data_IF_230104594384
#
_entry.id   IF_230104594384
#
_cell.length_a   1.000
_cell.length_b   1.000
_cell.length_c   1.000
_cell.angle_alpha   90.00
_cell.angle_beta   90.00
_cell.angle_gamma   90.00
#
_symmetry.space_group_name_H-M   'P 1'
#
loop_
_entity.id
_entity.type
_entity.pdbx_description
1 polymer ?
#
# COMPACT_ATOMS: atom_id res chain seq x y z
N UNK A 1 -9.12 -22.38 26.91
CA UNK A 1 -9.23 -21.42 28.45
C UNK A 1 -9.96 -20.27 27.73
N UNK A 2 -11.09 -19.61 28.57
CA UNK A 2 -11.76 -18.49 27.85
C UNK A 2 -11.73 -17.61 28.67
N UNK A 3 -11.68 -16.01 27.86
CA UNK A 3 -12.09 -14.93 28.67
C UNK A 3 -13.54 -14.93 29.09
N UNK A 4 -13.95 -14.52 30.59
CA UNK A 4 -15.07 -14.66 31.18
C UNK A 4 -14.98 -13.30 31.74
N UNK A 5 -16.76 -13.06 32.15
CA UNK A 5 -17.42 -11.47 32.43
C UNK A 5 -17.18 -12.12 34.08
N UNK A 6 -16.17 -11.23 34.84
CA UNK A 6 -16.05 -11.14 36.36
C UNK A 6 -16.65 -10.39 36.90
N UNK A 7 -17.78 -10.67 37.98
CA UNK A 7 -18.31 -10.03 38.89
C UNK A 7 -17.65 -9.34 40.12
N UNK A 8 -17.56 -10.04 40.36
CA UNK A 8 -16.87 -9.07 41.60
C UNK A 8 -15.29 -8.89 41.13
N UNK A 9 -15.05 -7.52 41.48
CA UNK A 9 -13.71 -6.95 40.70
C UNK A 9 -12.97 -6.26 42.66
N UNK A 10 -13.43 -6.63 43.33
CA UNK A 10 -13.13 -5.58 45.09
C UNK A 10 -12.02 -6.38 45.22
N UNK A 11 -11.39 -7.43 45.05
CA UNK A 11 -10.00 -7.95 45.34
C UNK A 11 -8.77 -7.87 44.46
N UNK A 12 -8.86 -6.79 43.44
CA UNK A 12 -8.25 -7.11 41.92
C UNK A 12 -7.51 -5.79 42.16
N UNK A 13 -5.77 -6.41 42.46
CA UNK A 13 -4.61 -5.62 42.48
C UNK A 13 -4.06 -5.02 41.02
N UNK A 14 -3.84 -3.85 40.95
CA UNK A 14 -3.33 -2.94 39.23
C UNK A 14 -1.91 -3.63 39.18
N UNK A 15 -2.16 -3.95 38.13
CA UNK A 15 -0.82 -4.43 37.31
C UNK A 15 -0.16 -3.38 36.52
N UNK A 16 -1.17 -2.84 35.53
CA UNK A 16 -0.98 -1.62 34.72
C UNK A 16 -2.35 -0.93 34.27
N UNK A 17 -2.20 0.48 34.40
CA UNK A 17 -3.40 1.12 34.69
C UNK A 17 -3.83 1.66 33.10
N UNK A 18 -2.57 2.36 32.70
CA UNK A 18 -3.02 2.38 31.25
C UNK A 18 -3.82 1.76 30.29
N UNK A 19 -3.60 0.37 30.45
CA UNK A 19 -4.06 -0.46 29.81
C UNK A 19 -5.74 -1.63 30.55
N UNK A 20 -5.59 -0.77 31.72
CA UNK A 20 -6.73 -1.17 32.46
C UNK A 20 -6.62 -2.76 32.96
N UNK A 21 -5.28 -3.22 33.14
CA UNK A 21 -4.65 -4.64 33.93
C UNK A 21 -4.84 -4.49 34.89
N UNK A 22 -5.03 -5.78 35.68
CA UNK A 22 -5.01 -5.81 37.18
C UNK A 22 -5.42 -7.54 37.44
N UNK A 23 -4.91 -8.24 38.45
CA UNK A 23 -4.47 -8.83 38.61
C UNK A 23 -5.46 -9.54 39.85
N UNK A 24 -6.30 -10.81 39.40
CA UNK A 24 -7.39 -11.14 40.49
C UNK A 24 -7.16 -12.40 41.28
N UNK A 25 -6.81 -12.33 42.25
CA UNK A 25 -6.77 -14.00 42.73
C UNK A 25 -7.89 -14.86 42.83
N UNK A 26 -7.63 -15.98 42.27
CA UNK A 26 -8.79 -17.04 42.38
C UNK A 26 -8.35 -18.41 43.09
N UNK A 27 -9.77 -19.17 43.57
CA UNK A 27 -9.25 -20.59 43.87
C UNK A 27 -9.76 -21.20 43.22
N UNK A 28 -9.87 -23.08 43.45
CA UNK A 28 -9.81 -24.14 43.01
C UNK A 28 -10.08 -25.40 43.61
N UNK A 29 -11.25 -25.49 43.22
CA UNK A 29 -11.55 -26.67 44.52
C UNK A 29 -11.88 -28.06 43.87
N UNK A 30 -11.77 -29.05 44.08
CA UNK A 30 -12.21 -30.54 43.45
C UNK A 30 -13.26 -30.78 44.34
N UNK A 31 -14.47 -31.35 43.93
CA UNK A 31 -15.43 -31.78 45.13
C UNK A 31 -15.96 -33.03 44.28
N UNK A 32 -15.44 -34.16 45.20
CA UNK A 32 -15.96 -35.35 45.11
C UNK A 32 -17.03 -36.05 45.47
N UNK A 33 -18.04 -36.52 44.43
CA UNK A 33 -19.18 -36.98 44.99
C UNK A 33 -19.39 -38.56 44.91
N UNK A 34 -19.17 -39.23 46.11
CA UNK A 34 -19.00 -40.32 46.40
C UNK A 34 -20.62 -41.25 46.16
N UNK A 35 -19.95 -42.59 45.09
CA UNK A 35 -21.61 -42.79 44.74
C UNK A 35 -21.51 -44.14 45.49
N UNK A 36 -22.75 -44.82 45.87
CA UNK A 36 -22.65 -46.11 46.18
C UNK A 36 -22.30 -47.36 45.45
N UNK A 37 -21.50 -48.50 45.96
CA UNK A 37 -20.95 -49.16 45.37
C UNK A 37 -21.74 -50.04 44.80
N UNK A 38 -23.27 -50.26 44.99
CA UNK A 38 -24.36 -51.02 44.31
C UNK A 38 -25.13 -50.00 43.06
N UNK A 39 -25.03 -50.26 42.18
CA UNK A 39 -26.04 -49.38 41.20
C UNK A 39 -27.38 -49.81 41.77
N UNK A 40 -28.58 -48.92 41.79
CA UNK A 40 -29.57 -48.77 41.52
C UNK A 40 -29.63 -49.23 40.27
N UNK A 41 -30.43 -50.70 39.79
CA UNK A 41 -30.86 -51.03 38.16
C UNK A 41 -31.87 -50.05 37.27
N UNK A 42 -31.51 -49.34 36.42
CA UNK A 42 -32.11 -48.69 35.74
C UNK A 42 -32.36 -46.92 36.13
N UNK A 43 -31.48 -46.46 36.87
CA UNK A 43 -31.30 -45.35 37.07
C UNK A 43 -30.34 -44.35 37.04
N UNK A 44 -29.75 -43.29 36.51
CA UNK A 44 -28.71 -42.27 35.84
C UNK A 44 -29.19 -41.30 36.85
N UNK A 45 -27.94 -41.13 37.31
CA UNK A 45 -27.22 -39.48 38.05
C UNK A 45 -27.43 -38.90 37.38
N UNK A 46 -28.26 -37.79 37.55
CA UNK A 46 -28.43 -36.40 37.13
C UNK A 46 -27.14 -35.25 37.50
N UNK A 47 -25.93 -35.14 36.58
CA UNK A 47 -25.43 -33.95 36.75
C UNK A 47 -25.52 -33.02 36.96
N UNK A 48 -26.73 -32.48 36.47
CA UNK A 48 -27.21 -31.08 36.47
C UNK A 48 -27.70 -30.75 38.03
N UNK A 49 -28.42 -32.12 38.62
CA UNK A 49 -29.01 -31.87 39.79
C UNK A 49 -28.32 -31.83 40.73
N UNK A 50 -26.99 -32.60 40.77
CA UNK A 50 -25.83 -32.14 41.60
C UNK A 50 -25.02 -31.13 41.48
N UNK A 51 -24.96 -30.46 40.02
CA UNK A 51 -24.21 -29.25 40.17
C UNK A 51 -25.66 -28.15 41.05
N UNK A 52 -26.86 -28.28 40.88
CA UNK A 52 -28.09 -27.42 41.32
C UNK A 52 -27.61 -27.71 42.92
N UNK A 53 -27.89 -28.84 43.67
CA UNK A 53 -27.40 -28.90 45.26
C UNK A 53 -26.01 -28.32 45.34
N UNK A 54 -25.23 -28.79 44.90
CA UNK A 54 -23.98 -27.99 45.10
C UNK A 54 -24.37 -26.31 45.13
N UNK A 55 -24.60 -25.98 44.60
CA UNK A 55 -24.93 -24.31 44.05
C UNK A 55 -25.35 -23.79 45.07
N UNK A 56 -27.09 -24.72 45.63
CA UNK A 56 -27.63 -24.02 47.10
C UNK A 56 -26.73 -24.31 48.14
N UNK A 57 -26.15 -24.93 48.24
CA UNK A 57 -24.90 -25.50 49.36
C UNK A 57 -24.62 -24.21 49.82
N UNK A 58 -23.73 -23.79 49.28
CA UNK A 58 -22.68 -22.71 49.13
C UNK A 58 -23.12 -21.32 49.34
N UNK A 59 -24.77 -21.16 49.04
CA UNK A 59 -25.18 -19.38 49.06
C UNK A 59 -25.05 -19.04 50.68
N UNK A 60 -24.43 -17.96 50.71
CA UNK A 60 -24.07 -16.88 49.60
C UNK A 60 -23.46 -16.74 49.02
N UNK A 61 -22.40 -17.66 48.95
CA UNK A 61 -21.46 -17.72 48.10
C UNK A 61 -21.70 -18.47 46.65
N UNK A 62 -20.93 -18.31 45.67
CA UNK A 62 -21.32 -18.51 44.25
C UNK A 62 -20.04 -19.30 43.35
N UNK A 63 -20.17 -20.23 42.68
CA UNK A 63 -19.32 -21.02 41.94
C UNK A 63 -18.89 -19.91 40.90
N UNK A 64 -17.85 -19.39 40.13
CA UNK A 64 -17.61 -18.78 38.71
C UNK A 64 -17.42 -19.89 37.73
N UNK A 65 -16.85 -21.22 38.11
CA UNK A 65 -17.05 -22.29 37.15
C UNK A 65 -17.05 -23.58 37.79
N UNK A 66 -18.34 -23.98 37.43
CA UNK A 66 -18.91 -25.72 37.99
C UNK A 66 -18.99 -26.33 36.77
N UNK A 67 -17.80 -27.69 36.59
CA UNK A 67 -17.84 -28.55 35.46
C UNK A 67 -17.66 -29.75 35.99
N UNK A 68 -17.72 -31.07 35.48
CA UNK A 68 -17.51 -32.13 35.35
C UNK A 68 -16.15 -32.41 34.79
N UNK A 69 -15.59 -33.00 35.88
CA UNK A 69 -13.83 -33.50 35.39
C UNK A 69 -14.16 -35.15 34.59
N UNK A 70 -14.19 -35.66 35.40
CA UNK A 70 -14.43 -37.33 35.58
C UNK A 70 -15.84 -37.84 36.32
N UNK A 71 -16.12 -38.49 35.75
CA UNK A 71 -17.24 -39.40 35.86
C UNK A 71 -16.74 -41.09 35.99
N UNK A 72 -16.94 -41.26 37.53
CA UNK A 72 -16.45 -43.32 37.35
C UNK A 72 -17.83 -43.70 37.86
N UNK A 73 -17.70 -45.12 38.26
CA UNK A 73 -18.63 -46.05 38.62
C UNK A 73 -18.83 -45.45 40.13
N UNK A 74 -17.84 -44.88 40.85
CA UNK A 74 -17.48 -44.87 42.31
C UNK A 74 -17.84 -43.54 42.94
N UNK A 75 -17.21 -42.73 42.28
CA UNK A 75 -17.01 -40.94 42.12
C UNK A 75 -17.48 -40.55 40.88
N UNK A 76 -18.13 -39.26 41.45
CA UNK A 76 -18.20 -37.87 40.45
C UNK A 76 -17.04 -36.43 40.59
N UNK A 77 -16.22 -36.42 39.85
CA UNK A 77 -15.04 -35.41 40.43
C UNK A 77 -15.62 -34.55 39.49
N UNK A 78 -16.18 -33.12 40.51
CA UNK A 78 -16.07 -32.03 39.80
C UNK A 78 -15.13 -30.57 40.22
N UNK A 79 -14.65 -29.82 39.15
CA UNK A 79 -13.50 -28.87 39.43
C UNK A 79 -14.81 -27.66 39.05
N UNK A 80 -14.36 -26.90 39.92
CA UNK A 80 -14.86 -25.87 40.95
C UNK A 80 -13.88 -24.81 40.62
N UNK A 81 -14.75 -23.51 40.62
CA UNK A 81 -13.78 -22.05 40.31
C UNK A 81 -14.60 -21.29 41.08
N UNK A 82 -13.83 -20.59 42.42
CA UNK A 82 -14.67 -19.27 43.03
C UNK A 82 -13.83 -17.52 42.47
N UNK A 83 -14.31 -16.86 42.52
CA UNK A 83 -14.23 -15.75 42.21
C UNK A 83 -13.32 -15.07 43.76
N UNK A 84 -13.53 -15.15 45.18
CA UNK A 84 -12.58 -14.99 45.86
C UNK A 84 -12.22 -15.99 46.72
N UNK A 85 -10.62 -15.85 46.33
CA UNK A 85 -9.89 -17.06 47.62
C UNK A 85 -10.28 -16.43 48.70
N UNK A 86 -10.83 -16.01 49.90
CA UNK A 86 -11.01 -16.01 51.25
C UNK A 86 -11.93 -16.64 51.27
N UNK A 87 -12.96 -16.89 50.40
CA UNK A 87 -14.45 -17.95 50.97
C UNK A 87 -14.35 -19.01 51.01
N UNK A 88 -12.84 -19.36 50.05
CA UNK A 88 -12.50 -21.01 50.18
C UNK A 88 -12.63 -21.69 50.95
N UNK A 89 -12.16 -21.72 52.36
CA UNK A 89 -12.41 -22.38 53.84
C UNK A 89 -13.70 -22.30 54.44
N UNK A 90 -14.47 -21.25 53.67
CA UNK A 90 -15.92 -21.29 54.54
C UNK A 90 -16.24 -22.37 53.21
N UNK A 91 -16.19 -22.03 52.40
CA UNK A 91 -16.49 -22.87 50.99
C UNK A 91 -16.47 -24.45 51.17
N UNK A 92 -15.32 -24.73 51.37
CA UNK A 92 -15.16 -26.32 51.83
C UNK A 92 -15.85 -26.66 53.40
N UNK A 93 -15.88 -25.80 54.42
CA UNK A 93 -16.06 -26.18 55.45
C UNK A 93 -17.78 -27.00 55.27
N UNK A 94 -18.66 -25.54 54.21
CA UNK A 94 -19.83 -25.93 54.20
C UNK A 94 -20.23 -27.16 52.91
N UNK A 95 -19.53 -27.78 52.67
CA UNK A 95 -19.03 -29.00 51.44
C UNK A 95 -18.99 -29.98 52.15
N UNK A 96 -18.01 -30.16 52.63
CA UNK A 96 -17.19 -31.33 53.24
C UNK A 96 -18.29 -32.18 54.03
N UNK A 97 -18.27 -33.46 54.03
CA UNK A 97 -18.99 -34.03 54.94
C UNK A 97 -20.58 -34.29 54.40
N UNK A 98 -21.02 -33.20 53.69
CA UNK A 98 -22.43 -33.49 53.33
C UNK A 98 -23.60 -34.30 52.52
N UNK A 99 -23.78 -34.52 52.88
CA UNK A 99 -24.92 -35.52 52.18
C UNK A 99 -26.09 -34.90 50.61
N UNK A 100 -25.90 -35.18 49.72
CA UNK A 100 -26.65 -35.07 48.74
C UNK A 100 -27.35 -36.38 48.31
N UNK A 101 -28.74 -36.06 48.68
CA UNK A 101 -30.19 -37.29 48.28
C UNK A 101 -30.65 -36.56 47.09
N UNK A 102 -30.36 -37.16 45.90
CA UNK A 102 -30.99 -36.64 44.62
C UNK A 102 -32.55 -36.94 44.73
N UNK A 103 -33.49 -36.18 43.92
CA UNK A 103 -34.90 -36.95 43.97
C UNK A 103 -35.27 -38.25 42.97
N UNK A 104 -34.52 -38.15 42.32
CA UNK A 104 -35.08 -39.71 41.69
C UNK A 104 -33.62 -41.06 42.15
N UNK A 105 -32.66 -40.66 42.91
CA UNK A 105 -32.03 -41.44 43.25
C UNK A 105 -31.63 -41.77 45.08
N UNK A 106 -32.51 -43.00 45.22
CA UNK A 106 -33.24 -43.31 46.78
C UNK A 106 -31.33 -43.36 47.48
N UNK A 107 -30.46 -43.39 47.34
CA UNK A 107 -28.87 -43.91 47.84
C UNK A 107 -28.50 -42.25 48.52
N UNK A 108 -27.99 -42.05 49.62
CA UNK A 108 -27.31 -40.57 50.01
C UNK A 108 -26.31 -40.70 49.12
N UNK A 109 -25.55 -39.83 48.73
CA UNK A 109 -23.92 -39.58 47.47
C UNK A 109 -23.48 -38.62 49.09
N UNK A 110 -22.37 -38.76 49.40
CA UNK A 110 -21.28 -37.90 50.17
C UNK A 110 -20.55 -37.15 49.40
N UNK A 111 -20.29 -36.24 49.84
CA UNK A 111 -19.32 -35.27 49.06
C UNK A 111 -18.43 -34.74 49.97
N UNK A 112 -17.19 -34.98 49.02
CA UNK A 112 -15.69 -34.27 49.62
C UNK A 112 -15.42 -33.68 49.12
N UNK A 113 -14.36 -32.56 49.45
CA UNK A 113 -13.96 -31.31 49.06
C UNK A 113 -12.79 -31.14 49.51
N UNK A 114 -11.55 -30.54 48.40
CA UNK A 114 -10.49 -30.17 48.17
C UNK A 114 -10.06 -29.20 48.04
N UNK A 115 -9.23 -28.22 48.28
CA UNK A 115 -8.64 -27.58 47.80
C UNK A 115 -7.69 -27.74 46.43
N UNK A 116 -7.86 -27.66 45.22
CA UNK A 116 -7.16 -27.94 43.97
C UNK A 116 -5.59 -27.16 43.98
N UNK A 117 -4.80 -27.60 44.12
CA UNK A 117 -3.13 -26.83 43.87
C UNK A 117 -3.16 -26.51 42.18
N UNK A 118 -3.01 -25.24 42.36
CA UNK A 118 -3.32 -24.58 41.26
C UNK A 118 -2.08 -24.96 40.10
N UNK A 119 -1.90 -25.35 38.96
CA UNK A 119 -0.82 -25.64 38.26
C UNK A 119 0.30 -24.29 38.04
N UNK A 120 1.27 -24.26 39.36
CA UNK A 120 2.28 -23.50 39.12
C UNK A 120 3.44 -23.85 39.78
N UNK A 121 4.89 -23.36 39.44
CA UNK A 121 5.67 -23.96 39.94
C UNK A 121 6.10 -23.61 40.94
N UNK A 122 6.73 -24.26 41.94
CA UNK A 122 7.24 -23.66 43.17
C UNK A 122 8.65 -23.33 43.58
N UNK A 123 9.09 -22.62 43.91
CA UNK A 123 10.43 -22.34 44.19
C UNK A 123 11.69 -23.29 44.43
N UNK A 124 11.09 -24.10 45.08
CA UNK A 124 12.28 -25.45 44.94
C UNK A 124 11.92 -26.59 43.35
N UNK A 125 11.24 -26.43 42.36
CA UNK A 125 11.26 -26.65 41.33
C UNK A 125 11.60 -25.92 40.54
N UNK A 126 11.94 -24.65 40.43
CA UNK A 126 13.25 -23.69 39.28
C UNK A 126 14.20 -24.06 39.86
N UNK A 127 14.60 -23.58 41.34
CA UNK A 127 15.76 -23.79 41.53
C UNK A 127 16.58 -25.34 41.64
N UNK A 128 15.71 -26.13 41.71
CA UNK A 128 16.37 -27.52 41.39
C UNK A 128 16.69 -27.83 40.03
N UNK A 129 15.45 -27.34 38.93
CA UNK A 129 15.53 -28.05 37.77
C UNK A 129 17.28 -27.18 37.49
N UNK A 130 17.68 -25.82 37.43
CA UNK A 130 18.39 -25.10 37.02
C UNK A 130 20.25 -25.95 37.64
N UNK A 131 19.69 -26.19 39.09
CA UNK A 131 21.04 -26.53 39.66
C UNK A 131 21.76 -28.25 39.08
N UNK A 132 20.31 -29.19 38.79
CA UNK A 132 20.73 -30.20 38.29
C UNK A 132 20.84 -30.31 36.91
N UNK A 133 20.27 -29.59 36.60
CA UNK A 133 20.68 -29.81 34.41
C UNK A 133 21.78 -28.93 34.27
N UNK A 134 22.63 -30.43 33.78
CA UNK A 134 24.08 -30.37 33.54
C UNK A 134 24.80 -29.51 32.32
N UNK A 135 23.42 -28.87 31.39
CA UNK A 135 23.54 -28.19 30.27
C UNK A 135 23.59 -26.61 30.55
N UNK A 136 23.10 -26.65 31.34
CA UNK A 136 22.70 -25.17 32.26
C UNK A 136 23.55 -24.53 32.99
N UNK A 137 24.40 -23.16 32.37
CA UNK A 137 25.28 -22.15 33.15
C UNK A 137 24.48 -21.09 33.82
N UNK A 138 24.27 -21.23 35.15
CA UNK A 138 23.67 -20.28 36.17
C UNK A 138 24.46 -18.70 35.99
N UNK A 139 25.71 -18.77 35.04
CA UNK A 139 26.85 -17.46 35.32
C UNK A 139 25.98 -16.90 33.95
N UNK A 140 25.59 -17.18 32.61
CA UNK A 140 25.30 -16.85 31.93
C UNK A 140 23.23 -16.26 31.89
N UNK A 141 23.46 -14.94 31.99
CA UNK A 141 21.33 -15.11 31.36
C UNK A 141 20.61 -16.08 30.61
N UNK A 142 19.45 -16.12 30.69
CA UNK A 142 18.76 -17.08 29.90
C UNK A 142 19.02 -18.55 30.40
N UNK A 143 20.04 -18.91 30.53
CA UNK A 143 20.44 -20.61 31.72
C UNK A 143 19.98 -20.69 33.14
N UNK A 144 19.61 -19.51 33.70
CA UNK A 144 19.04 -19.60 35.10
C UNK A 144 17.81 -19.38 35.21
N UNK A 145 17.63 -19.24 36.84
CA UNK A 145 16.25 -18.85 37.44
C UNK A 145 15.86 -17.33 36.97
N UNK A 146 16.15 -16.63 35.75
CA UNK A 146 15.71 -15.74 35.27
C UNK A 146 14.29 -15.23 34.39
N UNK A 147 14.34 -15.89 33.55
CA UNK A 147 13.10 -15.97 32.47
C UNK A 147 11.45 -16.82 33.16
N UNK A 148 10.92 -15.60 32.88
CA UNK A 148 9.56 -16.17 33.09
C UNK A 148 8.95 -16.36 31.71
N UNK A 149 8.31 -17.39 31.46
CA UNK A 149 7.24 -17.56 30.50
C UNK A 149 6.32 -17.59 30.92
N UNK A 150 5.17 -16.56 30.12
CA UNK A 150 4.16 -16.95 30.53
C UNK A 150 3.13 -17.06 28.97
N UNK A 151 1.88 -17.83 29.22
CA UNK A 151 1.61 -18.30 28.16
C UNK A 151 -0.09 -18.08 28.37
N UNK A 152 -0.63 -18.32 27.41
CA UNK A 152 -2.44 -17.94 27.44
C UNK A 152 -2.46 -16.17 27.53
N UNK A 153 -1.76 -15.19 26.99
CA UNK A 153 -2.18 -13.78 27.05
C UNK A 153 -3.14 -13.41 26.00
N UNK A 154 -4.39 -12.82 26.38
CA UNK A 154 -5.06 -12.33 25.06
C UNK A 154 -4.31 -11.47 24.42
N UNK A 155 -4.26 -11.28 23.20
CA UNK A 155 -4.03 -10.50 21.99
C UNK A 155 -4.75 -9.30 22.13
N UNK A 156 -5.35 -8.89 22.25
CA UNK A 156 -6.67 -7.70 22.39
C UNK A 156 -5.88 -7.03 23.45
N UNK A 157 -5.55 -7.72 24.44
CA UNK A 157 -5.20 -6.70 26.31
C UNK A 157 -3.93 -6.10 25.62
N UNK A 158 -2.97 -6.66 24.78
CA UNK A 158 -1.99 -5.83 24.56
C UNK A 158 -1.58 -5.37 23.51
N UNK A 159 -2.22 -5.03 22.18
CA UNK A 159 -2.13 -3.50 21.72
C UNK A 159 -2.42 -2.37 22.27
N UNK A 160 -1.78 -1.68 21.62
CA UNK A 160 -1.62 0.10 21.64
C UNK A 160 -3.49 0.71 21.10
N UNK A 161 -4.00 1.35 21.91
CA UNK A 161 -4.94 1.92 21.38
C UNK A 161 -4.74 2.43 19.90
N UNK A 162 -3.83 2.99 19.33
CA UNK A 162 -3.43 3.64 18.18
C UNK A 162 -4.00 2.41 17.28
N UNK A 163 -3.46 1.17 17.31
CA UNK A 163 -3.56 0.18 16.31
C UNK A 163 -4.59 -0.89 16.70
N UNK A 164 -5.96 -0.11 17.21
CA UNK A 164 -6.65 -1.55 17.38
C UNK A 164 -7.48 -1.63 16.03
N UNK A 165 -6.25 -2.32 14.76
CA UNK A 165 -6.64 -3.12 13.67
C UNK A 165 -7.25 -4.48 14.63
N UNK A 166 -8.37 -5.28 14.27
CA UNK A 166 -8.50 -6.66 14.21
C UNK A 166 -7.40 -7.80 14.32
N UNK A 167 -6.43 -7.38 13.46
CA UNK A 167 -5.13 -8.26 13.56
C UNK A 167 -3.90 -7.87 13.56
N UNK A 168 -3.72 -6.76 14.36
CA UNK A 168 -3.00 -6.04 14.90
C UNK A 168 -2.09 -6.92 16.17
N UNK A 169 -0.61 -7.36 16.26
CA UNK A 169 0.13 -8.12 17.07
C UNK A 169 -0.03 -7.34 17.85
N UNK A 170 0.13 -8.02 19.09
CA UNK A 170 0.73 -7.65 20.64
C UNK A 170 2.13 -7.33 20.61
N UNK A 171 2.18 -6.01 21.64
CA UNK A 171 2.90 -4.82 21.71
C UNK A 171 3.82 -5.40 22.87
N UNK A 172 5.23 -5.71 23.04
CA UNK A 172 6.71 -5.83 23.26
C UNK A 172 6.63 -5.01 24.27
N UNK A 173 6.30 -4.00 23.36
CA UNK A 173 6.96 -2.70 24.57
C UNK A 173 5.98 -2.35 25.93
N UNK A 174 4.46 -3.06 25.70
CA UNK A 174 3.37 -3.01 26.75
C UNK A 174 3.62 -3.88 27.52
N UNK A 175 4.34 -5.21 27.09
CA UNK A 175 4.72 -6.33 28.08
C UNK A 175 5.72 -6.12 28.91
N UNK A 176 6.85 -5.32 28.09
CA UNK A 176 8.02 -4.90 29.36
C UNK A 176 7.79 -3.80 29.93
N UNK A 177 6.40 -2.63 29.92
CA UNK A 177 5.93 -1.70 30.82
C UNK A 177 5.24 -2.48 31.55
N UNK A 178 4.51 -3.42 31.54
CA UNK A 178 3.68 -3.78 32.59
C UNK A 178 4.15 -5.09 33.58
N UNK A 179 5.87 -5.39 33.27
CA UNK A 179 6.58 -6.27 33.91
C UNK A 179 7.79 -5.76 34.34
N UNK A 180 8.24 -4.63 34.39
CA UNK A 180 8.74 -3.57 34.78
C UNK A 180 8.57 -3.38 36.04
N UNK A 181 7.38 -3.26 36.58
CA UNK A 181 7.16 -2.77 38.01
C UNK A 181 7.53 -3.89 39.00
N UNK A 182 8.22 -5.35 38.58
CA UNK A 182 8.44 -5.99 39.42
C UNK A 182 10.40 -6.22 39.82
N UNK A 183 10.94 -5.51 38.58
CA UNK A 183 12.35 -5.48 38.40
C UNK A 183 12.71 -4.67 36.81
N UNK A 184 13.62 -4.96 36.94
CA UNK A 184 14.58 -4.22 35.79
C UNK A 184 14.52 -5.50 34.45
N UNK A 185 13.80 -5.09 33.42
CA UNK A 185 13.72 -6.25 32.32
C UNK A 185 15.01 -5.98 31.60
N UNK A 186 15.99 -7.30 31.16
CA UNK A 186 16.87 -7.28 30.36
C UNK A 186 16.40 -7.72 28.84
N UNK A 187 15.32 -8.61 28.46
CA UNK A 187 15.07 -8.29 27.34
C UNK A 187 13.64 -9.36 27.21
N UNK A 188 12.31 -8.87 26.68
CA UNK A 188 10.96 -9.55 26.30
C UNK A 188 11.25 -10.38 24.98
N UNK A 189 10.66 -11.49 24.56
CA UNK A 189 10.19 -11.86 23.39
C UNK A 189 8.91 -12.41 23.31
N UNK A 190 8.14 -11.61 22.46
CA UNK A 190 6.35 -12.03 21.63
C UNK A 190 6.66 -12.55 20.39
N UNK A 191 6.22 -14.17 20.37
CA UNK A 191 6.59 -15.37 19.26
C UNK A 191 5.79 -14.51 18.49
N UNK A 192 4.07 -13.95 18.92
CA UNK A 192 2.87 -13.24 18.15
C UNK A 192 3.25 -12.06 17.02
N UNK A 193 4.51 -11.29 18.19
CA UNK A 193 4.64 -9.89 17.49
C UNK A 193 5.74 -10.32 16.31
N UNK A 194 6.02 -11.41 16.66
CA UNK A 194 7.45 -11.29 14.61
C UNK A 194 6.52 -11.78 13.51
N UNK A 195 6.19 -11.25 12.72
CA UNK A 195 5.79 -12.26 11.30
C UNK A 195 6.15 -12.81 10.38
N UNK A 196 7.73 -13.10 10.81
CA UNK A 196 8.60 -14.10 10.90
C UNK A 196 8.78 -15.55 11.09
N UNK A 197 8.31 -15.65 12.60
CA UNK A 197 8.09 -16.61 13.43
C UNK A 197 7.57 -17.58 12.67
N UNK A 198 6.66 -18.00 12.16
CA UNK A 198 5.84 -19.53 11.64
C UNK A 198 7.14 -20.00 10.49
N UNK A 199 7.73 -18.97 10.06
CA UNK A 199 8.79 -19.58 8.75
C UNK A 199 9.96 -19.74 9.26
N UNK A 200 10.39 -19.71 10.69
CA UNK A 200 11.62 -20.55 11.39
C UNK A 200 11.10 -21.74 11.89
N UNK A 201 12.38 -22.49 12.40
CA UNK A 201 12.39 -23.88 12.78
C UNK A 201 11.27 -24.13 14.22
N UNK A 202 10.51 -25.00 14.51
CA UNK A 202 9.92 -25.29 15.49
C UNK A 202 10.41 -25.18 16.70
N UNK A 203 11.56 -25.57 16.74
CA UNK A 203 12.75 -25.40 18.30
C UNK A 203 13.21 -23.76 18.53
N UNK A 204 12.78 -23.23 17.17
CA UNK A 204 13.43 -21.64 17.72
C UNK A 204 12.16 -20.87 17.67
N UNK A 205 10.74 -21.10 17.05
CA UNK A 205 9.67 -20.38 17.79
C UNK A 205 9.13 -20.15 18.71
N UNK A 206 9.50 -21.07 20.02
CA UNK A 206 8.93 -20.50 21.26
C UNK A 206 7.66 -20.16 21.53
N UNK A 207 6.48 -21.43 20.96
CA UNK A 207 5.20 -21.67 20.68
C UNK A 207 4.54 -22.73 21.70
N UNK A 208 4.38 -22.75 22.53
CA UNK A 208 3.26 -24.03 23.21
C UNK A 208 1.82 -23.69 23.03
N UNK A 209 1.16 -22.48 22.71
CA UNK A 209 -0.13 -23.00 22.42
C UNK A 209 -0.04 -23.80 21.09
N UNK A 210 -1.11 -24.49 21.49
CA UNK A 210 -2.06 -24.80 19.68
C UNK A 210 -2.70 -23.81 18.79
N UNK A 211 -2.29 -24.86 17.61
CA UNK A 211 -2.68 -23.37 16.60
C UNK A 211 -4.09 -22.99 16.56
N UNK A 212 -5.67 -23.56 17.21
CA UNK A 212 -6.33 -23.26 17.30
C UNK A 212 -6.49 -21.76 18.52
N UNK A 213 -5.70 -21.96 19.45
CA UNK A 213 -5.76 -20.63 20.62
C UNK A 213 -4.87 -19.58 20.25
N UNK A 214 -4.03 -19.60 19.22
CA UNK A 214 -2.76 -18.58 18.65
C UNK A 214 -3.20 -17.40 17.81
N UNK A 215 -5.05 -17.25 17.83
CA UNK A 215 -5.46 -16.76 17.10
C UNK A 215 -5.99 -15.38 18.28
N UNK A 216 -6.42 -16.12 19.18
CA UNK A 216 -7.06 -15.18 20.14
C UNK A 216 -5.93 -15.10 21.36
N UNK A 217 -5.07 -15.94 21.62
CA UNK A 217 -4.07 -15.99 22.33
C UNK A 217 -2.57 -15.90 22.20
N UNK A 218 -1.54 -15.34 23.15
CA UNK A 218 -0.28 -15.58 22.91
C UNK A 218 0.40 -15.92 23.96
N UNK A 219 2.00 -16.04 23.85
CA UNK A 219 2.73 -16.45 24.45
C UNK A 219 3.89 -14.98 24.77
N UNK A 220 4.71 -14.82 25.92
CA UNK A 220 5.44 -13.97 25.95
C UNK A 220 7.16 -14.82 26.64
N UNK A 221 8.12 -14.25 26.63
CA UNK A 221 9.32 -14.80 27.54
C UNK A 221 9.90 -13.18 27.75
N UNK A 222 9.76 -12.88 29.48
CA UNK A 222 10.54 -11.90 30.11
C UNK A 222 11.58 -12.19 30.65
N UNK A 223 12.93 -11.62 30.44
CA UNK A 223 14.13 -11.82 31.18
C UNK A 223 14.13 -10.71 31.91
N UNK A 224 14.82 -11.41 33.37
CA UNK A 224 14.91 -10.07 34.19
C UNK A 224 16.45 -10.25 34.43
N UNK A 225 16.68 -8.99 34.82
CA UNK A 225 18.31 -8.68 35.00
C UNK A 225 18.70 -9.62 36.34
N UNK A 226 17.65 -9.50 37.45
CA UNK A 226 18.29 -10.09 38.45
C UNK A 226 16.81 -10.90 38.84
N UNK A 227 17.31 -12.12 39.97
CA UNK A 227 16.38 -13.16 40.19
C UNK A 227 15.69 -12.67 41.00
N UNK A 228 15.73 -11.37 42.12
CA UNK A 228 14.94 -10.98 42.83
C UNK A 228 13.59 -10.54 42.11
N UNK A 229 13.50 -9.66 40.36
CA UNK A 229 12.85 -9.60 39.67
C UNK A 229 11.95 -10.74 39.64
N UNK A 230 12.24 -11.76 39.03
CA UNK A 230 11.91 -13.10 38.48
C UNK A 230 11.07 -13.16 39.95
N UNK A 231 11.46 -13.88 41.18
CA UNK A 231 10.78 -14.33 42.15
C UNK A 231 9.68 -13.42 42.25
N UNK A 232 9.95 -11.98 42.41
CA UNK A 232 8.66 -10.94 42.70
C UNK A 232 7.55 -11.30 41.78
N UNK A 233 8.13 -11.29 40.27
CA UNK A 233 7.11 -11.65 39.23
C UNK A 233 6.23 -12.68 39.72
N UNK A 234 7.02 -13.92 39.72
CA UNK A 234 6.29 -15.46 40.05
C UNK A 234 5.33 -14.98 40.88
N UNK A 235 5.44 -14.75 41.96
CA UNK A 235 4.82 -14.77 43.34
C UNK A 235 3.97 -13.71 43.13
N UNK A 236 4.22 -12.74 42.30
CA UNK A 236 2.81 -11.91 41.90
C UNK A 236 1.51 -12.60 41.57
N UNK A 237 2.26 -12.95 40.20
CA UNK A 237 1.45 -14.05 38.98
C UNK A 237 0.70 -15.12 40.07
N UNK A 238 1.42 -15.67 41.18
CA UNK A 238 1.17 -17.33 41.49
C UNK A 238 -0.18 -17.20 42.21
N UNK A 239 -1.26 -18.02 41.35
CA UNK A 239 -2.30 -18.52 41.95
C UNK A 239 -3.89 -16.44 41.76
N UNK A 240 -3.37 -15.83 41.00
CA UNK A 240 -3.99 -14.65 40.41
C UNK A 240 -4.40 -15.12 38.30
N UNK A 241 -5.21 -14.86 38.23
CA UNK A 241 -5.48 -14.23 36.63
C UNK A 241 -5.68 -12.53 36.21
N UNK A 242 -5.25 -12.63 35.36
CA UNK A 242 -5.22 -10.98 34.64
C UNK A 242 -6.99 -11.21 34.47
N UNK A 243 -7.31 -9.74 34.72
CA UNK A 243 -8.29 -9.10 34.70
C UNK A 243 -8.14 -7.57 34.32
N UNK A 244 -8.85 -6.90 33.23
CA UNK A 244 -9.18 -6.14 32.47
C UNK A 244 -10.33 -5.36 32.75
N UNK A 245 -10.35 -4.17 33.57
CA UNK A 245 -11.84 -3.51 34.11
C UNK A 245 -11.86 -2.55 32.23
N UNK A 246 -13.13 -3.05 32.00
CA UNK A 246 -13.28 -1.39 30.49
C UNK A 246 -14.80 -0.94 31.76
N UNK A 247 -15.45 -0.23 31.04
CA UNK A 247 -16.29 1.13 31.63
C UNK A 247 -17.32 0.40 32.50
N UNK A 248 -17.78 -0.64 31.53
CA UNK A 248 -19.35 -1.37 31.60
C UNK A 248 -19.14 -2.73 32.42
N UNK A 249 -17.91 -3.54 31.84
CA UNK A 249 -17.71 -5.04 31.95
C UNK A 249 -16.31 -5.05 32.19
N UNK A 250 -16.29 -5.96 33.44
CA UNK A 250 -14.62 -6.53 33.81
C UNK A 250 -14.67 -8.03 33.14
N UNK A 251 -13.55 -8.20 32.60
CA UNK A 251 -12.74 -9.38 32.07
C UNK A 251 -12.06 -9.83 32.41
N UNK A 252 -11.88 -11.46 32.57
CA UNK A 252 -10.68 -12.06 33.43
C UNK A 252 -10.65 -13.11 32.65
N UNK A 253 -9.22 -13.40 32.38
CA UNK A 253 -8.72 -14.39 31.54
C UNK A 253 -7.34 -15.36 32.72
N UNK A 254 -7.95 -16.58 32.49
CA UNK A 254 -6.69 -17.43 33.14
C UNK A 254 -5.20 -17.73 32.26
N UNK A 255 -3.80 -16.83 32.34
CA UNK A 255 -2.77 -17.45 33.04
C UNK A 255 -1.79 -18.39 32.58
N UNK A 256 -1.36 -19.04 31.93
CA UNK A 256 -0.48 -20.14 32.51
C UNK A 256 1.07 -19.27 32.60
N UNK A 257 2.11 -19.99 33.51
CA UNK A 257 3.00 -19.01 34.16
C UNK A 257 4.26 -20.26 34.57
N UNK A 258 4.64 -20.25 34.02
CA UNK A 258 6.07 -21.24 33.81
C UNK A 258 7.13 -20.73 33.99
N UNK A 259 8.55 -21.24 33.94
CA UNK A 259 10.04 -20.78 34.21
C UNK A 259 10.66 -21.51 32.51
N UNK A 260 12.02 -20.36 32.13
CA UNK A 260 12.16 -21.03 30.41
C UNK A 260 13.11 -22.48 30.87
N UNK A 261 12.69 -23.55 30.66
CA UNK A 261 13.20 -24.53 30.40
C UNK A 261 13.87 -25.09 29.10
N UNK A 262 13.94 -23.91 28.05
CA UNK A 262 14.47 -24.63 26.14
C UNK A 262 15.36 -23.53 26.03
N UNK A 263 15.97 -22.50 26.91
CA UNK A 263 17.03 -21.95 26.58
C UNK A 263 16.65 -20.14 25.61
N UNK A 264 15.46 -20.00 25.90
CA UNK A 264 14.77 -19.54 25.18
C UNK A 264 15.79 -17.89 24.49
N UNK A 265 15.85 -17.66 25.89
CA UNK A 265 16.33 -16.23 25.82
C UNK A 265 18.06 -15.98 25.75
N UNK A 266 18.39 -17.18 25.80
CA UNK A 266 20.08 -17.15 25.43
C UNK A 266 20.34 -16.38 24.61
N UNK A 267 21.43 -15.47 24.65
CA UNK A 267 21.59 -14.48 24.10
C UNK A 267 22.47 -15.00 22.73
N UNK A 268 22.69 -16.73 22.70
CA UNK A 268 22.50 -17.68 21.49
C UNK A 268 21.32 -17.43 20.41
N UNK A 269 20.85 -18.07 21.35
CA UNK A 269 19.26 -18.00 20.54
C UNK A 269 18.63 -16.84 19.94
N UNK A 270 18.95 -15.86 20.99
CA UNK A 270 18.16 -14.51 20.42
C UNK A 270 19.03 -14.14 19.18
N UNK A 271 20.48 -14.20 19.17
CA UNK A 271 21.09 -13.67 18.52
C UNK A 271 20.61 -14.98 16.60
N UNK A 272 20.77 -15.41 17.25
CA UNK A 272 19.83 -16.58 16.02
C UNK A 272 19.01 -16.57 15.37
N UNK A 273 18.08 -16.07 16.03
CA UNK A 273 16.41 -15.55 15.77
C UNK A 273 16.46 -13.91 14.78
N UNK A 274 17.20 -13.42 15.50
CA UNK A 274 17.77 -11.78 14.67
C UNK A 274 17.94 -12.09 13.60
N UNK A 275 19.16 -12.88 13.56
CA UNK A 275 19.58 -13.12 11.86
C UNK A 275 18.92 -13.85 10.90
N UNK A 276 18.26 -14.98 11.19
CA UNK A 276 17.18 -15.77 10.24
C UNK A 276 16.27 -14.94 10.45
N UNK A 277 15.35 -13.53 11.47
CA UNK A 277 14.72 -12.34 10.57
C UNK A 277 15.01 -11.57 9.87
N UNK A 278 16.44 -11.48 10.06
CA UNK A 278 17.21 -10.15 8.54
C UNK A 278 17.29 -10.71 7.61
N UNK A 279 17.22 -12.14 7.40
CA UNK A 279 17.45 -13.12 5.94
C UNK A 279 16.24 -13.53 5.76
N UNK A 280 15.33 -13.08 6.57
CA UNK A 280 13.96 -13.32 5.86
C UNK A 280 13.51 -12.31 5.67
N UNK A 281 13.89 -10.98 5.97
CA UNK A 281 13.37 -9.65 6.15
C UNK A 281 14.22 -8.95 4.65
N UNK A 282 14.71 -9.93 4.33
CA UNK A 282 15.97 -8.93 3.22
C UNK A 282 15.65 -10.06 1.32
N UNK A 283 14.97 -10.96 1.86
CA UNK A 283 14.42 -12.02 0.37
C UNK A 283 13.22 -11.26 0.52
N UNK A 284 12.30 -10.95 2.05
CA UNK A 284 10.81 -10.48 1.05
C UNK A 284 11.38 -9.03 0.64
N UNK A 285 11.96 -8.36 0.93
CA UNK A 285 12.40 -7.06 0.67
C UNK A 285 13.13 -7.02 -1.16
N UNK A 286 13.87 -8.14 -1.08
CA UNK A 286 14.45 -8.11 -2.80
C UNK A 286 12.93 -8.22 -3.07
N UNK A 287 12.41 -9.78 -2.46
CA UNK A 287 11.28 -9.83 -4.12
C UNK A 287 10.45 -8.88 -4.25
N UNK A 288 10.08 -7.89 -3.02
CA UNK A 288 9.11 -7.00 -3.49
C UNK A 288 9.89 -6.11 -4.67
N UNK A 289 11.36 -5.67 -4.22
CA UNK A 289 11.34 -4.75 -4.77
C UNK A 289 11.53 -5.31 -6.63
N UNK A 290 12.36 -6.70 -6.97
CA UNK A 290 11.70 -7.41 -8.18
C UNK A 290 10.09 -7.31 -8.99
N UNK A 291 9.37 -7.55 -8.05
CA UNK A 291 7.92 -7.10 -8.20
C UNK A 291 7.86 -5.87 -8.93
N UNK A 292 8.41 -5.24 -7.86
CA UNK A 292 7.93 -3.62 -8.09
C UNK A 292 8.64 -3.20 -9.91
N UNK A 293 9.97 -3.81 -9.86
CA UNK A 293 10.67 -3.23 -10.80
C UNK A 293 10.15 -4.20 -11.78
N UNK A 294 9.72 -4.90 -11.89
CA UNK A 294 8.67 -5.69 -13.10
C UNK A 294 7.35 -4.93 -13.21
N UNK A 295 6.66 -4.35 -12.23
CA UNK A 295 5.58 -3.49 -12.89
C UNK A 295 6.15 -2.19 -13.37
N UNK A 296 7.01 -1.67 -12.75
CA UNK A 296 7.34 -0.30 -13.19
C UNK A 296 7.98 -0.22 -14.84
N UNK A 297 8.75 -1.88 -14.97
CA UNK A 297 8.85 -2.17 -16.64
C UNK A 297 7.58 -2.41 -17.39
N UNK A 298 6.62 -3.19 -16.73
CA UNK A 298 5.10 -3.41 -17.77
C UNK A 298 4.71 -1.78 -18.35
N UNK A 299 4.75 -0.95 -17.23
CA UNK A 299 3.91 0.04 -16.91
C UNK A 299 4.74 1.22 -17.82
N UNK A 300 6.15 1.24 -17.92
CA UNK A 300 6.72 1.67 -19.22
C UNK A 300 6.66 0.90 -20.80
N UNK A 301 6.55 0.04 -20.58
CA UNK A 301 6.07 -0.52 -21.89
C UNK A 301 5.14 0.06 -22.33
N UNK A 302 3.86 -0.14 -21.71
CA UNK A 302 2.44 0.54 -22.20
C UNK A 302 2.34 1.85 -22.05
N UNK A 303 3.33 2.77 -21.57
CA UNK A 303 3.47 4.34 -21.34
C UNK A 303 4.21 4.86 -22.97
N UNK A 304 5.10 4.01 -23.37
CA UNK A 304 5.98 3.73 -25.06
C UNK A 304 4.76 3.78 -25.44
N UNK A 305 4.00 2.22 -25.80
CA UNK A 305 3.72 1.86 -26.99
C UNK A 305 1.98 3.38 -26.84
N UNK A 306 1.08 3.48 -25.64
CA UNK A 306 0.41 4.89 -25.68
C UNK A 306 1.59 5.76 -26.17
N UNK A 307 2.42 5.84 -25.94
CA UNK A 307 2.90 7.71 -27.05
C UNK A 307 3.02 6.61 -28.40
N UNK A 308 3.57 5.68 -28.63
CA UNK A 308 4.13 5.31 -30.20
C UNK A 308 2.34 5.69 -30.68
N UNK A 309 1.23 5.14 -30.13
CA UNK A 309 0.14 5.37 -30.60
C UNK A 309 -0.56 6.66 -30.86
N UNK A 310 -0.17 7.76 -30.45
CA UNK A 310 -0.56 8.76 -29.88
C UNK A 310 0.27 9.52 -30.87
N UNK A 311 1.28 8.93 -30.86
CA UNK A 311 2.44 9.91 -32.31
C UNK A 311 1.91 9.49 -33.37
N UNK A 312 1.64 8.02 -33.99
CA UNK A 312 1.43 7.25 -34.95
C UNK A 312 -0.41 8.11 -35.79
N UNK A 313 -1.16 8.42 -34.50
CA UNK A 313 -2.44 8.90 -34.96
C UNK A 313 -2.33 10.56 -35.10
N UNK A 314 -1.37 11.28 -34.28
CA UNK A 314 -1.04 13.28 -35.09
C UNK A 314 -0.06 12.85 -36.20
N UNK A 315 0.61 12.02 -36.40
CA UNK A 315 1.39 11.83 -37.94
C UNK A 315 0.47 11.58 -38.90
N UNK A 316 -0.92 10.85 -38.75
CA UNK A 316 -2.08 10.13 -39.43
C UNK A 316 -2.56 12.00 -40.03
N UNK A 317 -3.11 12.51 -39.07
CA UNK A 317 -3.73 13.77 -38.71
C UNK A 317 -3.17 14.50 -39.33
N UNK A 318 -1.24 14.71 -39.47
CA UNK A 318 -0.75 15.51 -40.35
C UNK A 318 -0.39 15.49 -41.78
N UNK A 319 -0.54 14.23 -41.86
CA UNK A 319 -0.41 13.84 -43.47
C UNK A 319 -1.87 14.30 -44.11
N UNK A 320 -3.15 14.42 -43.34
CA UNK A 320 -4.18 14.70 -44.45
C UNK A 320 -4.16 16.04 -43.92
N UNK A 321 -3.61 16.76 -43.28
CA UNK A 321 -3.78 17.85 -43.44
C UNK A 321 -2.75 18.79 -44.54
N UNK A 322 -1.57 18.17 -44.99
CA UNK A 322 -0.70 18.37 -45.31
C UNK A 322 -1.36 17.97 -47.13
N UNK A 323 -2.26 16.86 -47.08
CA UNK A 323 -2.85 16.56 -48.03
C UNK A 323 -3.69 17.07 -48.60
N UNK A 324 -3.92 18.30 -47.57
CA UNK A 324 -5.48 19.19 -47.62
C UNK A 324 -4.66 20.54 -48.07
N UNK A 325 -4.22 21.20 -47.53
CA UNK A 325 -3.40 22.15 -48.13
C UNK A 325 -2.70 22.20 -49.38
N UNK A 326 -1.79 20.89 -49.31
CA UNK A 326 -1.23 20.50 -50.86
C UNK A 326 -2.30 20.66 -52.48
N UNK A 327 -3.36 20.35 -51.63
CA UNK A 327 -4.52 20.55 -52.95
C UNK A 327 -5.34 22.00 -53.04
N UNK A 328 -5.31 22.60 -51.61
CA UNK A 328 -5.39 23.93 -51.39
C UNK A 328 -4.25 24.85 -52.68
N UNK A 329 -3.26 24.96 -52.22
CA UNK A 329 -1.84 25.20 -53.01
C UNK A 329 -2.18 24.87 -54.43
N UNK A 330 -2.42 23.60 -54.91
CA UNK A 330 -2.77 23.12 -56.63
C UNK A 330 -4.09 24.13 -56.94
N UNK A 331 -4.85 24.19 -55.81
CA UNK A 331 -6.14 25.19 -56.68
C UNK A 331 -5.61 26.76 -56.62
N UNK A 332 -4.73 27.21 -55.87
CA UNK A 332 -4.09 28.83 -55.77
C UNK A 332 -3.19 28.79 -57.14
N UNK A 333 -2.22 28.07 -57.08
CA UNK A 333 -1.38 27.98 -58.30
C UNK A 333 -2.26 28.15 -59.51
N UNK A 334 -3.02 26.97 -59.67
CA UNK A 334 -4.00 27.23 -61.42
C UNK A 334 -4.82 28.48 -61.22
N UNK A 335 -5.20 29.81 -60.22
CA UNK A 335 -5.76 30.61 -60.14
C UNK A 335 -4.76 31.52 -60.83
N UNK A 336 -3.68 31.31 -60.42
CA UNK A 336 -2.40 32.49 -60.67
C UNK A 336 -1.81 32.29 -62.08
N UNK A 337 -1.78 30.73 -62.67
CA UNK A 337 -1.29 31.06 -63.75
C UNK A 337 -2.54 31.61 -64.81
N UNK A 338 -3.69 31.39 -64.58
CA UNK A 338 -4.46 31.69 -65.46
C UNK A 338 -4.46 33.67 -65.28
N UNK A 339 -4.35 33.82 -64.43
CA UNK A 339 -4.24 35.37 -64.26
C UNK A 339 -2.63 36.06 -64.56
N UNK A 340 -2.01 35.20 -64.80
CA UNK A 340 -0.64 35.26 -66.08
C UNK A 340 -0.49 35.35 -67.37
N UNK A 341 -1.50 34.35 -67.70
CA UNK A 341 -1.74 33.84 -68.90
C UNK A 341 -2.67 35.59 -69.92
N UNK A 342 -3.46 36.18 -68.86
CA UNK A 342 -3.85 37.13 -69.18
C UNK A 342 -3.28 38.62 -69.42
N UNK A 343 -2.47 38.29 -68.04
CA UNK A 343 -1.14 39.80 -68.11
C UNK A 343 -0.19 39.79 -69.35
N UNK A 344 0.27 38.18 -69.74
CA UNK A 344 1.30 38.03 -71.20
C UNK A 344 0.28 38.51 -72.54
N UNK A 345 -0.82 38.01 -72.43
CA UNK A 345 -1.01 38.44 -73.81
C UNK A 345 -1.44 40.24 -73.75
N UNK A 346 -2.36 41.01 -73.02
CA UNK A 346 -1.83 42.05 -72.65
C UNK A 346 -0.47 42.50 -73.01
N UNK A 347 0.43 42.20 -72.38
CA UNK A 347 1.92 42.63 -72.80
C UNK A 347 2.26 42.77 -74.28
N UNK A 348 1.76 41.14 -74.61
CA UNK A 348 2.09 41.17 -76.51
C UNK A 348 1.50 42.14 -76.84
N UNK A 349 0.37 42.51 -77.25
CA UNK A 349 -0.31 43.69 -77.99
C UNK A 349 0.38 45.00 -77.76
N UNK A 350 0.51 45.52 -76.16
CA UNK A 350 1.66 46.94 -76.38
C UNK A 350 2.70 46.86 -76.90
N UNK A 351 3.54 45.75 -77.08
CA UNK A 351 4.85 45.22 -77.76
C UNK A 351 4.52 45.79 -79.31
N UNK A 352 3.40 45.10 -79.45
CA UNK A 352 3.17 44.76 -81.40
C UNK A 352 3.08 46.31 -81.62
N UNK A 353 2.42 47.38 -80.88
CA UNK A 353 1.98 48.81 -81.22
C UNK A 353 2.86 49.80 -81.25
N UNK A 354 4.02 48.85 -80.59
CA UNK A 354 5.39 50.23 -80.04
C UNK A 354 6.13 49.89 -81.53
N UNK A 355 6.16 48.62 -82.08
CA UNK A 355 7.11 48.00 -83.02
C UNK A 355 6.52 48.51 -84.79
N UNK A 356 5.32 49.12 -84.52
CA UNK A 356 4.57 49.58 -85.33
C UNK A 356 4.58 50.77 -85.76
N UNK A 357 5.00 51.18 -84.83
CA UNK A 357 5.80 53.13 -84.63
C UNK A 357 6.92 53.76 -85.09
N UNK A 358 7.66 52.48 -84.45
CA UNK A 358 8.98 52.51 -84.73
C UNK A 358 9.66 52.11 -86.20
N UNK A 359 8.79 51.52 -86.64
CA UNK A 359 9.44 51.53 -87.97
C UNK A 359 8.85 51.96 -88.75
N UNK A 360 7.67 52.91 -88.63
CA UNK A 360 6.94 54.06 -89.24
C UNK A 360 7.81 55.33 -89.47
N UNK A 361 8.89 55.46 -88.12
CA UNK A 361 9.83 56.36 -87.52
C UNK A 361 10.81 56.53 -88.43
N UNK A 362 11.34 55.09 -89.02
CA UNK A 362 12.48 54.41 -89.36
C UNK A 362 12.28 54.62 -91.26
N UNK A 363 11.07 54.68 -91.86
CA UNK A 363 10.51 54.71 -92.88
C UNK A 363 10.56 56.51 -93.46
N UNK A 364 10.14 57.28 -92.28
CA UNK A 364 10.16 58.31 -92.43
C UNK A 364 12.10 59.08 -92.54
N UNK A 365 12.96 58.78 -91.62
CA UNK A 365 13.96 58.73 -91.85
C UNK A 365 14.75 58.53 -92.96
N UNK A 366 14.03 57.19 -93.57
CA UNK A 366 14.96 56.90 -94.99
C UNK A 366 14.50 57.59 -96.27
N UNK A 367 13.00 58.47 -96.13
CA UNK A 367 12.76 59.37 -97.58
C UNK A 367 13.08 60.26 -97.21
N UNK A 368 14.09 60.91 -95.79
CA UNK A 368 14.29 62.25 -95.66
C UNK A 368 15.89 62.13 -96.49
N UNK A 369 16.42 61.24 -95.98
CA UNK A 369 17.80 60.93 -96.68
C UNK A 369 18.01 60.66 -98.15
N UNK A 370 17.08 59.89 -98.73
CA UNK A 370 16.79 59.78 -100.16
C UNK A 370 16.50 61.00 -100.58
N UNK A 371 15.54 62.09 -100.29
CA UNK A 371 15.38 63.80 -100.77
C UNK A 371 16.83 64.26 -100.58
N UNK A 372 17.54 64.56 -99.62
CA UNK A 372 19.34 64.76 -99.62
C UNK A 372 19.78 64.35 -100.69
N UNK A 373 20.02 63.29 -101.05
CA UNK A 373 20.53 62.84 -102.15
C UNK A 373 20.70 62.79 -103.49
N UNK A 374 19.31 63.57 -103.77
CA UNK A 374 18.48 63.70 -104.92
C UNK A 374 19.41 65.34 -105.11
N UNK A 375 19.48 66.06 -104.04
CA UNK A 375 19.63 67.38 -104.58
C UNK A 375 20.93 67.61 -104.70
N UNK A 376 21.87 66.73 -105.10
CA UNK A 376 23.35 66.68 -104.88
C UNK A 376 24.14 66.27 -106.28
N UNK A 377 23.40 65.90 -107.28
CA UNK A 377 24.10 65.58 -108.28
C UNK A 377 23.41 66.09 -109.41
N UNK A 378 24.14 66.86 -109.84
CA UNK A 378 24.23 68.20 -111.22
C UNK A 378 24.20 67.49 -112.32
N UNK A 379 24.75 66.26 -112.28
CA UNK A 379 24.65 65.34 -113.81
C UNK A 379 23.16 64.99 -114.40
N UNK A 380 22.34 64.91 -113.62
CA UNK A 380 21.31 64.74 -114.43
C UNK A 380 20.15 65.80 -114.94
N UNK A 381 21.07 67.51 -115.51
CA UNK A 381 20.75 67.93 -115.45
C UNK A 381 20.89 68.76 -116.94
N UNK A 382 22.27 67.80 -117.88
CA UNK A 382 22.73 68.26 -118.78
C UNK A 382 22.70 67.63 -120.23
N UNK A 383 21.78 66.83 -120.46
CA UNK A 383 21.74 65.42 -121.39
C UNK A 383 20.64 65.06 -121.94
N UNK A 384 19.50 66.00 -122.38
CA UNK A 384 18.52 65.83 -122.91
C UNK A 384 18.22 67.04 -124.20
N UNK A 385 18.80 67.23 -125.19
CA UNK A 385 18.50 68.03 -126.71
C UNK A 385 17.73 67.28 -127.62
N UNK A 386 16.60 67.13 -127.32
CA UNK A 386 15.72 66.72 -128.35
C UNK A 386 13.83 66.54 -127.93
N UNK A 387 12.94 67.86 -128.13
CA UNK A 387 11.66 68.37 -128.14
C UNK A 387 11.23 68.94 -126.29
N UNK A 388 10.47 70.03 -126.61
CA UNK A 388 9.39 70.35 -126.28
C UNK A 388 9.44 70.35 -124.57
N UNK A 389 9.58 71.97 -123.99
CA UNK A 389 10.39 72.46 -122.32
C UNK A 389 8.59 71.56 -121.52
N UNK A 390 9.63 71.79 -120.29
CA UNK A 390 9.00 72.65 -119.00
C UNK A 390 9.86 72.52 -117.98
N UNK A 391 10.23 73.84 -117.48
CA UNK A 391 10.99 74.22 -115.98
C UNK A 391 10.40 73.22 -115.38
N UNK A 392 10.35 72.74 -114.49
CA UNK A 392 10.48 72.19 -112.99
C UNK A 392 11.51 72.45 -112.05
N UNK A 393 10.14 73.37 -110.91
CA UNK A 393 10.99 73.83 -109.61
C UNK A 393 11.40 74.82 -109.87
N UNK A 394 10.57 76.02 -109.14
CA UNK A 394 11.24 77.55 -108.77
C UNK A 394 11.65 77.22 -107.04
N UNK A 395 12.34 78.24 -106.92
CA UNK A 395 12.92 78.36 -105.49
C UNK A 395 11.52 78.70 -104.25
N UNK A 396 10.27 78.53 -104.45
CA UNK A 396 9.32 78.70 -103.51
C UNK A 396 8.76 77.34 -102.99
N UNK A 397 8.79 76.21 -103.84
CA UNK A 397 8.00 74.90 -103.62
C UNK A 397 9.20 74.14 -102.68
N UNK A 398 10.81 74.52 -102.70
CA UNK A 398 11.55 73.70 -101.95
C UNK A 398 11.35 73.89 -100.36
N UNK A 399 10.93 75.21 -100.09
CA UNK A 399 10.50 75.95 -98.80
C UNK A 399 9.29 74.88 -97.95
N UNK A 400 8.88 75.26 -99.10
CA UNK A 400 7.28 74.24 -98.59
C UNK A 400 7.31 73.16 -98.42
N UNK A 401 7.83 72.18 -99.26
CA UNK A 401 7.96 70.81 -98.64
C UNK A 401 9.12 70.23 -97.34
N UNK A 402 10.27 70.99 -97.35
CA UNK A 402 10.69 70.99 -96.35
C UNK A 402 10.35 71.23 -95.06
N UNK A 403 9.17 71.96 -94.85
CA UNK A 403 8.30 72.31 -94.07
C UNK A 403 7.17 71.23 -93.58
N UNK A 404 6.57 70.71 -94.54
CA UNK A 404 5.86 69.86 -94.34
C UNK A 404 6.65 68.43 -93.77
N UNK A 405 7.90 67.91 -93.84
CA UNK A 405 8.70 67.18 -93.92
C UNK A 405 8.66 66.81 -92.01
N UNK A 406 9.59 68.37 -91.90
CA UNK A 406 9.82 68.81 -90.75
C UNK A 406 8.50 68.51 -89.72
N UNK A 407 7.22 68.82 -90.15
CA UNK A 407 5.94 69.06 -89.15
C UNK A 407 5.72 67.52 -89.18
N UNK A 408 5.84 66.63 -90.35
CA UNK A 408 5.18 65.14 -89.90
C UNK A 408 6.15 64.68 -88.95
N UNK A 409 7.50 65.15 -88.65
CA UNK A 409 8.79 64.10 -88.11
C UNK A 409 8.14 64.57 -87.13
N UNK A 410 8.25 65.81 -86.27
CA UNK A 410 7.60 66.36 -85.36
C UNK A 410 6.50 65.74 -84.83
N UNK A 411 5.56 65.65 -85.48
CA UNK A 411 4.49 64.57 -84.91
C UNK A 411 4.49 63.31 -84.49
N UNK A 412 5.29 62.65 -85.43
CA UNK A 412 5.23 61.12 -85.32
C UNK A 412 6.58 61.08 -83.81
N UNK A 413 7.52 61.95 -83.78
CA UNK A 413 8.64 62.06 -82.90
C UNK A 413 7.72 62.53 -81.42
N UNK A 414 6.74 63.01 -81.24
CA UNK A 414 5.79 63.63 -80.19
C UNK A 414 4.95 62.03 -79.49
N UNK A 415 4.34 61.35 -80.99
CA UNK A 415 3.69 60.07 -80.73
C UNK A 415 4.42 59.05 -79.93
N UNK A 416 5.52 59.01 -80.12
CA UNK A 416 6.45 57.87 -79.89
C UNK A 416 7.17 58.17 -78.41
N UNK A 417 7.39 59.37 -77.57
CA UNK A 417 7.63 60.15 -76.99
C UNK A 417 6.19 59.26 -75.64
N UNK A 418 5.02 59.79 -76.21
CA UNK A 418 4.07 59.80 -75.18
C UNK A 418 3.34 58.26 -75.28
N UNK A 419 4.20 57.11 -75.96
CA UNK A 419 3.85 56.05 -75.75
C UNK A 419 5.13 55.46 -75.01
N UNK A 420 6.11 56.14 -74.25
CA UNK A 420 7.21 55.67 -73.88
C UNK A 420 7.31 56.17 -72.08
N UNK A 421 6.04 57.26 -71.99
CA UNK A 421 5.61 57.83 -70.63
C UNK A 421 4.70 57.10 -70.22
#
# INVERSE_FOLDING_TARGET
>A
MNIQVCRDTSDAVALYLPQRLYLKPFAKLNISVQLPPHKVHGKSISNWELMEKLRKMIIPDAFSILKVMKHSSEVIRFDAELEQRDRLERVIARLEGRIIQLNDYPDPLKVKVSESKVDFPSRHSWDSFFRDATDMDEMKPGERPDTVHIANLPIRWFVHDRDRDEDAPPSESIIKKVFEKYGNIRQVDVPAADPFRMQMKSSMRGISIPAADSALYFESYIQFSEYVGFVRCMDALRGKKLLRKKEDIAEWCGIRVDFDKTKHMTDAAVKRRAIVRERLATRQRAKEEEDQAEKDKIAKREARERQKYERAEREKLDRMREREERRKKKQLAKLMERDDVDLNSKVAEEQRKLLKAQKKLQAIRLIEELFKRIELRPELQRQVNGHAGERYYSAGERSARARIVERYKRAHEQALDGQRA
#
